data_IF_609397107897
#
_entry.id   IF_609397107897
#
_cell.length_a   1.000
_cell.length_b   1.000
_cell.length_c   1.000
_cell.angle_alpha   90.00
_cell.angle_beta   90.00
_cell.angle_gamma   90.00
#
_symmetry.space_group_name_H-M   'P 1'
#
loop_
_entity.id
_entity.type
_entity.pdbx_description
1 polymer ?
#
# COMPACT_ATOMS: atom_id res chain seq x y z
N UNK A 1 -10.71 -9.38 -6.29
CA UNK A 1 -11.88 -8.54 -7.22
C UNK A 1 -11.05 -7.32 -7.29
N UNK A 2 -11.00 -6.70 -8.25
CA UNK A 2 -10.38 -5.57 -8.67
C UNK A 2 -11.23 -4.38 -8.39
N UNK A 3 -10.45 -3.64 -7.47
CA UNK A 3 -10.69 -1.95 -7.09
C UNK A 3 -10.71 -0.89 -8.16
N UNK A 4 -11.28 -0.20 -8.45
CA UNK A 4 -10.80 1.02 -9.43
C UNK A 4 -11.23 2.18 -8.47
N UNK A 5 -9.76 3.03 -9.07
CA UNK A 5 -10.58 4.71 -8.06
C UNK A 5 -10.07 5.47 -9.25
N UNK A 6 -10.68 6.90 -9.04
CA UNK A 6 -10.12 7.49 -10.03
C UNK A 6 -9.47 8.91 -8.96
N UNK A 7 -8.06 8.71 -8.87
CA UNK A 7 -7.94 9.93 -8.64
C UNK A 7 -7.65 11.07 -9.81
N UNK A 8 -8.43 12.12 -9.00
CA UNK A 8 -8.42 13.50 -9.66
C UNK A 8 -7.29 14.44 -9.40
N UNK A 9 -6.41 14.30 -8.68
CA UNK A 9 -5.93 15.01 -7.89
C UNK A 9 -4.36 14.47 -7.19
N UNK A 10 -3.44 14.68 -8.18
CA UNK A 10 -1.97 13.74 -7.42
C UNK A 10 -1.35 15.12 -6.66
N UNK A 11 -1.47 14.78 -5.15
CA UNK A 11 -0.83 16.30 -4.09
C UNK A 11 0.92 15.92 -4.20
N UNK A 12 1.37 16.96 -3.43
CA UNK A 12 2.72 17.55 -3.40
C UNK A 12 3.38 15.63 -3.14
N UNK A 13 5.05 15.53 -3.87
CA UNK A 13 5.90 14.78 -4.05
C UNK A 13 4.89 13.26 -4.43
N UNK A 14 4.14 13.69 -5.58
CA UNK A 14 3.63 12.70 -6.28
C UNK A 14 2.40 11.81 -5.65
N UNK A 15 1.45 12.08 -4.47
CA UNK A 15 1.46 10.74 -3.53
C UNK A 15 -0.18 11.44 -3.96
N UNK A 16 -1.04 10.12 -3.53
CA UNK A 16 -2.04 9.99 -3.67
C UNK A 16 -2.88 9.35 -2.71
N UNK A 17 -4.01 10.13 -1.92
CA UNK A 17 -4.79 9.45 -1.01
C UNK A 17 -5.73 8.50 -1.90
N UNK A 18 -5.56 7.33 -1.10
CA UNK A 18 -6.56 6.42 -0.71
C UNK A 18 -7.92 6.40 0.63
N UNK A 19 -8.71 6.64 0.07
CA UNK A 19 -9.46 6.47 1.14
C UNK A 19 -10.01 4.98 2.21
N UNK A 20 -10.53 5.34 2.96
CA UNK A 20 -10.66 4.14 3.77
C UNK A 20 -11.25 3.01 3.57
N UNK A 21 -12.08 3.61 2.82
CA UNK A 21 -13.32 2.49 1.77
C UNK A 21 -12.33 1.31 0.92
N UNK A 22 -11.69 2.13 0.32
CA UNK A 22 -10.62 1.85 -0.72
C UNK A 22 -9.60 0.69 0.09
N UNK A 23 -8.74 1.17 1.22
CA UNK A 23 -8.02 0.44 1.83
C UNK A 23 -8.75 -0.76 2.51
N UNK A 24 -9.67 -0.48 2.98
CA UNK A 24 -10.73 -2.17 3.59
C UNK A 24 -11.04 -2.63 2.38
N UNK A 25 -11.36 -2.71 1.35
CA UNK A 25 -11.23 -3.41 -0.13
C UNK A 25 -10.27 -4.09 -0.63
N UNK A 26 -9.20 -3.44 -0.13
CA UNK A 26 -7.93 -3.77 -0.43
C UNK A 26 -7.56 -4.66 -0.10
N UNK A 27 -7.78 -4.94 1.36
CA UNK A 27 -6.92 -5.61 2.84
C UNK A 27 -5.69 -4.80 3.16
N UNK A 28 -5.83 -3.51 2.78
CA UNK A 28 -4.60 -2.34 3.08
C UNK A 28 -4.79 -1.61 4.39
N UNK A 29 -3.89 -1.72 4.99
CA UNK A 29 -3.79 -0.62 6.44
C UNK A 29 -2.68 0.13 6.56
N UNK A 30 -2.90 1.15 7.06
CA UNK A 30 -1.58 2.25 7.32
C UNK A 30 -0.43 1.97 7.80
N UNK A 31 0.69 1.89 7.00
CA UNK A 31 2.03 1.34 6.98
C UNK A 31 2.17 -0.12 6.08
N UNK A 32 1.28 -0.73 5.69
CA UNK A 32 1.29 -1.53 4.73
C UNK A 32 2.09 -1.38 3.63
N UNK A 33 3.40 -2.08 3.00
CA UNK A 33 4.37 -1.70 1.73
C UNK A 33 3.06 -2.48 0.53
N UNK A 34 3.38 -1.78 -0.50
CA UNK A 34 2.55 -2.31 -1.77
C UNK A 34 3.19 -1.83 -3.00
N UNK A 35 3.20 -3.02 -3.61
CA UNK A 35 4.32 -3.02 -4.98
C UNK A 35 2.95 -2.16 -6.27
N UNK A 36 3.73 -1.12 -7.00
CA UNK A 36 3.04 -0.01 -7.95
C UNK A 36 3.77 -0.65 -9.35
N UNK A 37 2.34 -1.18 -10.37
CA UNK A 37 2.86 -1.03 -11.07
C UNK A 37 2.07 -0.10 -12.67
N UNK A 38 2.34 0.10 -13.70
CA UNK A 38 1.60 0.67 -14.79
C UNK A 38 1.42 -0.46 -15.88
N UNK A 39 -0.11 0.29 -16.00
CA UNK A 39 -0.49 -1.20 -16.91
C UNK A 39 -0.16 -0.27 -18.56
N UNK A 40 0.49 0.05 -19.16
CA UNK A 40 0.50 0.87 -20.69
C UNK A 40 -0.49 0.43 -21.74
N UNK A 41 -1.14 -0.78 -21.44
CA UNK A 41 -2.25 -0.81 -22.64
C UNK A 41 -3.79 -0.15 -22.36
N UNK A 42 -4.29 -0.15 -20.74
CA UNK A 42 -5.26 0.82 -20.46
C UNK A 42 -4.97 2.14 -19.68
N UNK A 43 -3.92 2.63 -19.49
CA UNK A 43 -3.13 3.83 -18.98
C UNK A 43 -3.41 4.04 -17.38
N UNK A 44 -3.38 2.33 -16.65
CA UNK A 44 -3.94 2.58 -15.51
C UNK A 44 -2.71 2.28 -14.18
N UNK A 45 -2.62 2.93 -13.28
CA UNK A 45 -1.62 2.61 -12.00
C UNK A 45 -2.40 1.15 -11.56
N UNK A 46 -1.65 0.39 -11.13
CA UNK A 46 -2.04 -1.02 -10.41
C UNK A 46 -1.62 -1.27 -9.02
N UNK A 47 -2.03 -0.98 -8.27
CA UNK A 47 -1.62 -1.00 -6.57
C UNK A 47 -1.90 -3.07 -6.31
N UNK A 48 -1.19 -3.63 -5.53
CA UNK A 48 -0.99 -4.95 -5.24
C UNK A 48 -0.42 -4.69 -3.52
N UNK A 49 -0.80 -5.49 -2.34
CA UNK A 49 -0.53 -5.62 -1.53
C UNK A 49 1.41 -6.20 -1.96
N UNK A 50 2.16 -6.07 -1.35
CA UNK A 50 3.35 -6.56 -1.26
C UNK A 50 3.41 -7.60 -1.09
N UNK A 51 4.11 -8.71 -1.42
CA UNK A 51 3.89 -9.99 -0.42
C UNK A 51 4.86 -9.92 0.45
N UNK A 52 4.29 -10.52 2.04
CA UNK A 52 5.01 -10.30 2.64
C UNK A 52 5.83 -11.60 2.74
N UNK A 53 6.97 -11.24 2.83
CA UNK A 53 8.20 -12.13 3.14
C UNK A 53 7.87 -13.14 4.42
N UNK A 54 7.27 -14.19 4.79
CA UNK A 54 6.89 -14.58 5.94
C UNK A 54 8.45 -14.90 6.54
N UNK A 55 9.25 -13.46 6.72
CA UNK A 55 10.45 -13.21 7.43
C UNK A 55 11.23 -12.13 8.02
N UNK A 56 9.94 -11.10 8.04
CA UNK A 56 10.69 -9.87 8.83
C UNK A 56 9.67 -10.55 10.01
N UNK A 57 10.28 -11.08 10.77
CA UNK A 57 10.05 -11.28 12.21
C UNK A 57 10.06 -9.32 12.92
N UNK A 58 9.32 -9.23 13.73
CA UNK A 58 9.55 -7.93 14.19
C UNK A 58 10.38 -7.99 15.32
N UNK A 59 11.63 -6.69 15.15
CA UNK A 59 12.56 -6.47 16.29
C UNK A 59 12.07 -5.90 17.21
N UNK A 60 10.95 -6.51 17.70
CA UNK A 60 10.15 -6.23 19.52
C UNK A 60 11.34 -5.81 20.60
N UNK A 61 12.08 -4.86 20.31
CA UNK A 61 13.44 -4.35 21.09
C UNK A 61 13.40 -4.90 22.71
N UNK A 62 13.61 -5.75 23.50
CA UNK A 62 13.75 -6.47 24.60
C UNK A 62 14.94 -5.22 25.56
N UNK A 63 14.36 -4.15 26.23
CA UNK A 63 14.97 -3.37 27.01
C UNK A 63 15.27 -3.80 28.13
N UNK A 64 16.38 -4.54 28.49
CA UNK A 64 17.13 -5.28 29.24
C UNK A 64 17.60 -4.28 30.65
N UNK A 65 16.97 -3.77 31.70
CA UNK A 65 17.39 -2.73 32.81
C UNK A 65 18.94 -3.40 33.47
N UNK A 66 19.69 -2.26 33.10
CA UNK A 66 21.04 -2.78 34.11
C UNK A 66 20.46 -1.89 35.28
#
# INVERSE_FOLDING_TARGET
>A
MKVFFDTRRIQKLGRVALGDQILRNAGLEEGDQVDIYFDAATKRIIIEAAARDAGQESVQGEVRNG
#
